data_IF_251464028438
#
_entry.id   IF_251464028438
#
_cell.length_a   1.000
_cell.length_b   1.000
_cell.length_c   1.000
_cell.angle_alpha   90.00
_cell.angle_beta   90.00
_cell.angle_gamma   90.00
#
_symmetry.space_group_name_H-M   'P 1'
#
loop_
_entity.id
_entity.type
_entity.pdbx_description
1 polymer ?
#
# COMPACT_ATOMS: atom_id res chain seq x y z
N UNK A 1 17.79 -3.36 7.24
CA UNK A 1 17.11 -2.30 8.01
C UNK A 1 15.74 -2.22 8.07
N UNK A 2 14.68 -1.58 9.40
CA UNK A 2 13.46 -1.28 9.45
C UNK A 2 13.18 -0.80 8.37
N UNK A 3 11.50 -1.21 7.60
CA UNK A 3 10.78 0.11 6.88
C UNK A 3 9.88 0.39 7.97
N UNK A 4 9.12 1.30 8.70
CA UNK A 4 8.21 1.89 9.18
C UNK A 4 7.36 2.68 9.36
N UNK A 5 6.30 2.32 9.26
CA UNK A 5 5.26 3.03 8.71
C UNK A 5 3.95 3.84 10.28
N UNK A 6 4.32 5.21 10.09
CA UNK A 6 3.76 5.75 11.16
C UNK A 6 2.91 6.95 10.66
N UNK A 7 2.01 7.23 11.69
CA UNK A 7 0.96 8.35 10.85
C UNK A 7 0.37 8.96 12.99
N UNK A 8 -0.02 10.05 12.79
CA UNK A 8 -0.76 11.04 13.85
C UNK A 8 -1.97 9.99 14.18
N UNK A 9 -2.51 9.16 13.74
CA UNK A 9 -3.82 8.08 14.24
C UNK A 9 -3.13 7.14 14.90
N UNK A 10 -2.16 7.05 14.69
CA UNK A 10 -1.55 6.00 15.84
C UNK A 10 -1.30 4.78 15.26
N UNK A 11 -0.65 4.82 13.43
CA UNK A 11 -0.06 3.64 13.08
C UNK A 11 1.40 3.67 13.52
N UNK A 12 1.87 2.14 13.69
CA UNK A 12 3.20 2.33 13.80
C UNK A 12 3.13 0.63 13.45
N UNK A 13 2.95 0.19 12.03
CA UNK A 13 4.24 -0.84 11.77
C UNK A 13 5.44 -1.25 11.49
N UNK A 14 6.05 -1.83 11.79
CA UNK A 14 7.25 -2.41 11.49
C UNK A 14 7.11 -3.87 10.71
N UNK A 15 8.46 -3.66 9.29
CA UNK A 15 8.40 -4.82 9.11
C UNK A 15 10.10 -4.44 8.83
N UNK A 16 11.13 -5.48 9.17
CA UNK A 16 12.39 -6.17 9.16
C UNK A 16 12.65 -6.54 7.56
N UNK A 17 13.52 -5.85 6.96
CA UNK A 17 14.18 -5.96 5.75
C UNK A 17 15.59 -6.28 5.67
N UNK A 18 15.66 -7.35 4.95
CA UNK A 18 16.94 -8.27 4.80
C UNK A 18 17.64 -7.63 3.20
N UNK A 19 18.73 -7.93 3.04
CA UNK A 19 19.50 -7.60 1.85
C UNK A 19 19.14 -8.49 1.10
N UNK A 20 18.59 -9.94 1.10
CA UNK A 20 18.07 -10.48 0.19
C UNK A 20 16.72 -10.45 0.04
N UNK A 21 15.87 -10.15 0.74
CA UNK A 21 14.46 -9.41 0.81
C UNK A 21 14.49 -8.65 -1.00
N UNK A 22 15.58 -7.40 -0.51
CA UNK A 22 16.04 -6.09 -1.32
C UNK A 22 15.95 -6.39 -2.32
N UNK A 23 16.64 -7.67 -2.90
CA UNK A 23 17.83 -7.71 -3.96
C UNK A 23 15.96 -8.68 -5.03
N UNK A 24 15.18 -9.33 -4.30
CA UNK A 24 14.41 -9.86 -4.68
C UNK A 24 13.31 -8.97 -5.03
N UNK A 25 12.67 -8.11 -4.15
CA UNK A 25 11.76 -7.00 -4.66
C UNK A 25 12.71 -6.21 -6.02
N UNK A 26 13.78 -5.64 -6.05
CA UNK A 26 14.69 -5.12 -7.04
C UNK A 26 14.06 -5.82 -8.58
N UNK A 27 14.00 -7.23 -8.83
CA UNK A 27 14.15 -7.53 -10.17
C UNK A 27 12.89 -7.69 -10.56
N UNK A 28 11.87 -7.03 -9.43
CA UNK A 28 10.11 -6.98 -9.92
C UNK A 28 10.35 -5.83 -11.32
N UNK A 29 9.48 -5.72 -12.36
CA UNK A 29 8.77 -4.45 -13.01
C UNK A 29 8.87 -3.27 -12.61
N UNK A 30 7.96 -3.47 -11.60
CA UNK A 30 7.10 -2.08 -10.53
C UNK A 30 8.72 -1.42 -10.03
N UNK A 31 9.39 -2.03 -9.83
CA UNK A 31 10.65 -1.19 -8.91
C UNK A 31 11.52 -0.72 -10.23
N UNK A 32 11.89 -1.07 -11.53
CA UNK A 32 12.52 -0.85 -12.64
C UNK A 32 11.93 0.02 -13.22
N UNK A 33 10.66 0.77 -12.99
CA UNK A 33 9.79 1.36 -13.68
C UNK A 33 9.54 1.34 -14.83
N UNK A 34 9.55 -0.48 -15.18
CA UNK A 34 8.66 -0.80 -16.63
C UNK A 34 7.53 -0.52 -16.62
N UNK A 35 6.75 0.16 -17.08
CA UNK A 35 5.47 0.60 -17.42
C UNK A 35 4.85 0.33 -18.72
N UNK A 36 5.66 -0.30 -19.64
CA UNK A 36 4.98 -0.82 -20.76
C UNK A 36 5.63 -2.20 -21.49
N UNK A 37 4.70 -3.40 -21.51
CA UNK A 37 4.87 -4.37 -22.13
C UNK A 37 5.75 -4.46 -23.20
N UNK A 38 6.82 -4.33 -23.62
CA UNK A 38 7.72 -4.07 -24.69
C UNK A 38 8.15 -5.24 -25.14
N UNK A 39 8.16 -6.45 -24.36
CA UNK A 39 9.77 -7.59 -24.55
C UNK A 39 8.24 -9.18 -24.55
N UNK A 40 8.63 -9.83 -24.96
CA UNK A 40 7.82 -11.02 -25.17
C UNK A 40 7.80 -11.69 -23.62
N UNK A 41 6.53 -11.65 -22.80
CA UNK A 41 6.59 -12.60 -21.76
C UNK A 41 6.27 -11.20 -20.53
N UNK A 42 6.98 -10.05 -20.73
CA UNK A 42 6.97 -8.83 -19.77
C UNK A 42 5.28 -8.71 -19.08
N UNK A 43 5.15 -8.81 -18.37
CA UNK A 43 4.23 -8.36 -17.37
C UNK A 43 4.45 -7.10 -16.35
N UNK A 44 3.30 -6.24 -17.07
CA UNK A 44 3.75 -4.82 -16.23
C UNK A 44 2.25 -4.65 -15.61
N UNK A 45 2.45 -4.01 -14.39
CA UNK A 45 1.00 -3.77 -13.30
C UNK A 45 0.50 -3.81 -14.30
N UNK A 46 -1.57 -4.14 -14.30
CA UNK A 46 -2.71 -3.77 -14.84
C UNK A 46 -2.84 -2.31 -15.07
N UNK A 47 -2.83 -1.84 -13.87
CA UNK A 47 -2.55 0.14 -13.89
C UNK A 47 -1.66 0.73 -14.12
N UNK A 48 -1.60 1.58 -15.13
CA UNK A 48 -0.16 2.20 -15.30
C UNK A 48 -0.32 3.00 -14.32
N UNK A 49 0.95 3.22 -13.99
CA UNK A 49 1.43 4.17 -13.25
C UNK A 49 1.36 3.46 -11.39
N UNK A 50 0.58 2.40 -11.22
CA UNK A 50 0.39 2.28 -9.86
C UNK A 50 2.47 1.44 -9.85
N UNK A 51 2.65 2.54 -8.97
CA UNK A 51 4.24 2.19 -8.20
C UNK A 51 4.65 1.03 -7.78
N UNK A 52 5.26 0.59 -7.22
CA UNK A 52 6.19 -0.86 -5.98
C UNK A 52 5.05 -0.61 -4.72
N UNK A 53 5.34 -1.87 -4.44
CA UNK A 53 5.05 -2.22 -2.80
C UNK A 53 6.36 -2.01 -2.34
N UNK A 54 6.38 -1.45 -0.87
CA UNK A 54 7.42 -1.27 -0.15
C UNK A 54 8.31 -2.38 0.43
N UNK A 55 6.96 -3.25 0.66
CA UNK A 55 6.94 -4.76 1.07
C UNK A 55 6.03 -5.43 0.37
N UNK A 56 6.43 -6.95 -0.43
CA UNK A 56 5.03 -7.80 -0.62
C UNK A 56 5.77 -9.11 -0.79
N UNK A 57 4.92 -10.29 -1.06
CA UNK A 57 5.40 -11.55 -0.88
C UNK A 57 6.29 -12.23 -1.56
N UNK A 58 6.35 -11.05 -2.73
CA UNK A 58 7.79 -11.50 -3.14
C UNK A 58 9.11 -11.32 -2.59
N UNK A 59 9.23 -10.53 -1.72
CA UNK A 59 10.61 -10.10 -0.71
C UNK A 59 10.96 -11.70 0.13
N UNK A 60 9.41 -12.28 0.08
CA UNK A 60 10.04 -13.74 0.47
C UNK A 60 10.15 -15.04 -0.41
N UNK A 61 10.05 -14.55 -1.49
CA UNK A 61 10.30 -15.34 -2.81
C UNK A 61 8.72 -16.06 -3.06
N UNK A 62 8.13 -15.63 -2.73
CA UNK A 62 6.32 -15.88 -2.59
C UNK A 62 6.40 -17.71 -1.93
N UNK A 63 7.10 -17.67 -0.72
CA UNK A 63 7.19 -18.79 0.42
C UNK A 63 6.34 -18.29 1.42
N UNK A 64 5.22 -18.68 1.25
CA UNK A 64 3.59 -18.41 1.64
C UNK A 64 3.80 -18.55 3.12
N UNK A 65 4.31 -19.17 3.64
CA UNK A 65 4.95 -20.11 4.85
C UNK A 65 6.04 -19.16 5.82
N UNK A 66 6.79 -18.67 5.09
CA UNK A 66 7.84 -18.17 5.53
C UNK A 66 7.65 -17.08 6.83
N UNK A 67 8.24 -17.52 7.94
CA UNK A 67 7.94 -16.35 8.88
C UNK A 67 8.92 -15.10 8.71
N UNK A 68 7.86 -13.99 9.06
CA UNK A 68 8.66 -12.56 9.34
C UNK A 68 7.89 -11.85 10.31
N UNK A 69 8.95 -11.25 11.05
CA UNK A 69 8.08 -10.34 11.98
C UNK A 69 7.20 -9.20 11.87
N UNK A 70 6.41 -8.94 11.20
CA UNK A 70 5.81 -7.80 10.80
C UNK A 70 4.75 -7.53 11.80
N UNK A 71 4.96 -6.67 12.60
CA UNK A 71 4.04 -6.23 14.01
C UNK A 71 3.73 -5.17 13.92
N UNK A 72 3.17 -4.48 14.87
CA UNK A 72 2.09 -3.49 15.26
C UNK A 72 1.02 -2.79 14.74
N UNK A 73 0.76 -1.84 14.42
CA UNK A 73 -0.82 -1.49 14.15
C UNK A 73 -0.95 -0.41 12.40
N UNK A 74 -1.50 -0.41 12.02
CA UNK A 74 -2.29 0.52 11.00
C UNK A 74 -3.46 1.21 11.36
N UNK A 75 -3.96 2.36 10.96
CA UNK A 75 -5.20 2.98 11.34
C UNK A 75 -5.57 3.31 9.34
N UNK A 76 -5.91 2.42 8.67
CA UNK A 76 -6.84 2.48 7.25
C UNK A 76 -7.92 4.23 7.83
N UNK A 77 -7.46 4.49 6.58
CA UNK A 77 -8.28 5.77 6.42
C UNK A 77 -9.75 5.67 5.67
N UNK A 78 -9.44 4.29 5.24
CA UNK A 78 -10.56 3.79 3.61
C UNK A 78 -10.12 2.10 3.22
N UNK A 79 -10.69 1.20 2.79
CA UNK A 79 -10.67 0.10 1.39
C UNK A 79 -11.45 -0.14 0.63
N UNK A 80 -10.93 -0.94 0.15
CA UNK A 80 -11.84 -0.64 -1.33
C UNK A 80 -13.12 -1.90 -1.36
N UNK A 81 -13.78 -1.59 -2.02
CA UNK A 81 -15.36 -1.84 -1.82
C UNK A 81 -16.38 -1.06 -0.60
N UNK A 82 -15.31 -0.38 0.11
CA UNK A 82 -16.61 0.55 0.95
C UNK A 82 -17.00 2.11 0.17
N UNK A 83 -18.11 2.57 0.52
CA UNK A 83 -18.53 3.66 -0.70
C UNK A 83 -17.72 4.99 0.09
N UNK A 84 -17.03 4.80 1.48
CA UNK A 84 -16.57 6.35 1.50
C UNK A 84 -15.59 5.91 2.91
N UNK A 85 -14.46 6.95 3.08
CA UNK A 85 -13.62 7.22 3.90
C UNK A 85 -14.20 6.67 5.26
N UNK A 86 -13.68 6.02 6.11
CA UNK A 86 -13.98 5.65 7.71
C UNK A 86 -14.17 6.56 8.15
N UNK A 87 -15.05 7.16 8.91
CA UNK A 87 -15.50 8.53 9.88
C UNK A 87 -14.73 8.17 11.44
N UNK A 88 -14.62 6.61 11.98
CA UNK A 88 -14.05 5.90 12.82
C UNK A 88 -12.20 5.91 13.21
N UNK A 89 -11.48 5.98 13.78
CA UNK A 89 -9.99 5.78 13.51
C UNK A 89 -10.36 3.75 14.03
N UNK A 90 -10.06 3.10 12.98
CA UNK A 90 -9.92 1.73 13.20
C UNK A 90 -8.73 1.53 13.07
N UNK A 91 -8.27 0.78 14.18
CA UNK A 91 -7.00 -0.12 14.32
C UNK A 91 -6.62 -1.46 13.59
N UNK A 92 -6.21 -1.88 13.00
CA UNK A 92 -6.08 -3.16 12.48
C UNK A 92 -4.33 -3.47 13.18
N UNK A 93 -4.56 -4.67 13.90
CA UNK A 93 -3.54 -5.00 14.69
C UNK A 93 -2.79 -5.91 14.03
N UNK A 94 -1.13 -6.11 14.22
CA UNK A 94 -0.83 -7.41 13.16
C UNK A 94 0.83 -7.91 13.98
N UNK A 95 0.50 -8.73 14.56
CA UNK A 95 1.66 -10.10 14.96
C UNK A 95 2.08 -11.10 14.04
N UNK A 96 3.83 -11.08 13.70
CA UNK A 96 3.87 -11.74 12.29
C UNK A 96 3.39 -12.10 11.49
N UNK A 97 3.17 -10.28 10.76
CA UNK A 97 2.48 -10.10 9.56
C UNK A 97 0.88 -10.72 9.95
N UNK A 98 0.15 -11.15 10.72
CA UNK A 98 -1.06 -12.11 10.93
C UNK A 98 -2.34 -10.72 11.67
N UNK A 99 -2.92 -10.60 11.29
CA UNK A 99 -3.92 -9.78 12.31
C UNK A 99 -4.64 -10.70 12.75
N UNK A 100 -4.22 -9.92 14.31
CA UNK A 100 -4.15 -10.63 15.58
C UNK A 100 -5.53 -9.61 16.26
N UNK A 101 -5.56 -8.14 15.67
CA UNK A 101 -7.09 -7.66 16.36
C UNK A 101 -7.54 -6.72 14.99
N UNK A 102 -8.95 -6.19 15.00
CA UNK A 102 -9.45 -5.26 14.58
C UNK A 102 -10.17 -4.18 15.35
N UNK A 103 -9.76 -3.31 16.06
CA UNK A 103 -10.16 -2.32 17.04
C UNK A 103 -10.98 -0.98 16.66
N UNK A 104 -11.78 -0.98 17.53
CA UNK A 104 -13.40 -0.10 16.47
C UNK A 104 -14.84 -0.44 16.75
N UNK A 105 -15.74 0.35 16.84
CA UNK A 105 -17.15 0.14 17.62
C UNK A 105 -17.89 0.38 16.11
N UNK A 106 -17.31 1.04 15.25
CA UNK A 106 -18.29 1.36 13.99
C UNK A 106 -18.46 0.40 13.28
N UNK A 107 -19.76 -0.06 12.49
CA UNK A 107 -19.99 -0.86 11.78
C UNK A 107 -19.11 -1.92 10.60
N UNK A 108 -18.63 -0.35 10.17
CA UNK A 108 -17.24 -1.14 9.11
C UNK A 108 -16.19 -1.29 9.79
N UNK A 109 -16.17 -1.29 11.49
CA UNK A 109 -15.07 -1.60 12.23
C UNK A 109 -15.47 -3.41 12.22
N UNK A 110 -16.96 -3.59 12.31
CA UNK A 110 -17.26 -4.81 12.57
C UNK A 110 -17.11 -5.38 11.05
N UNK A 111 -17.71 -4.89 10.44
CA UNK A 111 -17.07 -5.82 8.75
C UNK A 111 -15.91 -6.15 8.34
N UNK A 112 -14.92 -4.98 9.08
CA UNK A 112 -13.05 -5.67 8.54
C UNK A 112 -13.36 -7.01 10.01
N UNK A 113 -13.60 -6.36 10.91
CA UNK A 113 -13.26 -7.41 11.81
C UNK A 113 -13.92 -9.01 11.72
N UNK A 114 -14.93 -8.99 10.98
CA UNK A 114 -15.10 -10.84 10.40
C UNK A 114 -14.43 -11.02 9.00
N UNK A 115 -13.87 -9.84 8.36
CA UNK A 115 -13.14 -10.10 7.25
C UNK A 115 -11.50 -10.58 7.56
N UNK A 116 -10.97 -9.08 8.39
CA UNK A 116 -9.32 -9.13 8.59
C UNK A 116 -8.76 -10.48 9.51
N UNK A 117 -9.64 -10.56 10.73
CA UNK A 117 -9.19 -11.39 11.84
C UNK A 117 -8.43 -13.04 11.17
N UNK A 118 -7.42 -12.99 11.46
CA UNK A 118 -6.40 -14.17 11.32
C UNK A 118 -5.84 -14.21 9.96
N UNK A 119 -6.21 -13.04 8.63
CA UNK A 119 -5.88 -13.14 7.67
C UNK A 119 -4.07 -12.48 7.64
N UNK A 120 -3.54 -12.13 6.85
CA UNK A 120 -1.95 -12.10 6.16
C UNK A 120 -1.43 -10.93 5.69
N UNK A 121 -1.21 -10.04 5.77
CA UNK A 121 -0.65 -8.99 5.08
C UNK A 121 0.26 -9.80 4.02
N UNK A 122 0.15 -9.30 3.05
CA UNK A 122 1.31 -9.45 1.86
C UNK A 122 1.16 -8.77 0.48
N UNK A 123 0.77 -7.71 1.39
CA UNK A 123 1.30 -6.57 0.66
C UNK A 123 1.15 -5.21 1.31
N UNK A 124 2.70 -4.41 1.59
CA UNK A 124 2.78 -3.27 2.74
C UNK A 124 3.16 -2.10 1.89
N UNK A 125 1.91 -1.52 2.30
CA UNK A 125 2.73 0.13 1.63
C UNK A 125 2.98 0.16 0.25
N UNK A 126 1.69 -0.52 -1.05
CA UNK A 126 2.09 -0.55 -2.07
C UNK A 126 1.36 1.42 -2.14
N UNK A 127 2.28 1.86 -3.24
CA UNK A 127 2.18 3.52 -3.70
C UNK A 127 1.94 3.62 -5.25
N UNK A 128 1.48 4.39 -5.17
CA UNK A 128 1.30 4.83 -6.79
C UNK A 128 2.42 6.15 -7.06
N UNK A 129 3.18 6.34 -8.05
CA UNK A 129 3.98 7.61 -8.56
C UNK A 129 3.39 8.62 -9.39
N UNK A 130 2.03 8.86 -9.97
CA UNK A 130 1.30 9.45 -10.81
C UNK A 130 0.70 10.69 -9.66
N UNK A 131 1.64 11.78 -9.64
CA UNK A 131 1.00 13.33 -9.21
C UNK A 131 -0.38 13.45 -9.91
N UNK A 132 -0.68 13.25 -11.11
CA UNK A 132 -2.23 13.11 -11.44
C UNK A 132 -3.17 12.90 -11.16
N UNK A 133 -2.85 11.61 -10.84
CA UNK A 133 -4.03 10.59 -9.96
C UNK A 133 -4.80 11.46 -8.59
N UNK A 134 -6.15 11.11 -8.67
CA UNK A 134 -6.74 11.78 -8.16
C UNK A 134 -6.53 10.90 -6.65
N UNK A 135 -6.07 11.61 -5.27
CA UNK A 135 -5.53 11.14 -4.21
C UNK A 135 -6.51 9.92 -3.87
N UNK A 136 -7.98 10.46 -3.17
CA UNK A 136 -9.06 10.06 -3.09
C UNK A 136 -9.97 8.81 -4.04
N UNK A 137 -9.14 8.42 -4.97
CA UNK A 137 -9.64 7.46 -5.95
C UNK A 137 -9.22 6.01 -5.62
N UNK A 138 -9.66 5.15 -4.98
CA UNK A 138 -8.72 4.37 -4.69
C UNK A 138 -9.38 2.93 -4.92
N UNK A 139 -10.28 2.40 -6.09
CA UNK A 139 -10.45 1.72 -7.27
C UNK A 139 -10.13 1.42 -7.76
N UNK A 140 -9.34 0.06 -8.37
CA UNK A 140 -9.21 -1.17 -7.77
C UNK A 140 -8.03 -1.64 -7.04
N UNK A 141 -7.26 -1.10 -6.56
CA UNK A 141 -6.08 -1.63 -5.84
C UNK A 141 -5.10 -0.26 -5.16
N UNK A 142 -5.84 0.52 -4.73
CA UNK A 142 -5.58 1.62 -3.52
C UNK A 142 -5.29 3.04 -4.54
N UNK A 143 -4.89 3.69 -4.09
CA UNK A 143 -4.45 5.15 -4.67
C UNK A 143 -3.27 5.07 -5.66
N UNK A 144 -3.38 5.77 -7.03
CA UNK A 144 -2.39 6.02 -7.69
C UNK A 144 -1.51 7.12 -7.22
N UNK A 145 -2.47 8.00 -6.70
CA UNK A 145 -1.50 9.56 -6.10
C UNK A 145 -0.21 9.04 -5.12
N UNK A 146 1.07 9.71 -5.78
CA UNK A 146 2.04 9.86 -4.73
C UNK A 146 1.96 9.35 -3.52
N UNK A 147 2.30 8.84 -2.64
CA UNK A 147 2.62 8.73 -0.80
C UNK A 147 1.16 8.32 -0.41
N UNK A 148 -0.06 8.13 -1.26
CA UNK A 148 -0.94 7.51 -1.15
C UNK A 148 -0.61 5.97 -0.79
N UNK A 149 -0.94 5.27 0.27
CA UNK A 149 -0.19 3.56 0.13
C UNK A 149 -1.37 2.76 0.22
N UNK A 150 -1.46 1.80 0.26
CA UNK A 150 -2.47 0.61 0.66
C UNK A 150 -1.39 -0.03 0.98
N UNK A 151 -2.54 -1.56 1.64
CA UNK A 151 -1.86 -2.60 2.31
C UNK A 151 -2.85 -3.82 2.32
N UNK A 152 -2.64 -4.46 1.40
CA UNK A 152 -3.09 -5.72 0.64
C UNK A 152 -3.27 -6.93 2.05
N UNK A 153 -3.93 -7.26 2.40
CA UNK A 153 -3.96 -8.60 3.36
C UNK A 153 -4.83 -9.72 2.38
N UNK A 154 -4.45 -10.90 2.88
CA UNK A 154 -5.18 -11.84 2.51
C UNK A 154 -5.88 -12.55 3.31
N UNK A 155 -6.90 -13.00 3.33
CA UNK A 155 -8.33 -13.64 4.26
C UNK A 155 -8.09 -14.62 4.54
N UNK A 156 -8.43 -14.96 5.82
CA UNK A 156 -8.22 -16.68 6.31
C UNK A 156 -9.30 -17.40 5.24
N UNK A 157 -10.22 -16.77 4.93
CA UNK A 157 -11.88 -17.09 4.43
C UNK A 157 -12.31 -16.24 3.42
N UNK A 158 -12.94 -16.41 2.63
CA UNK A 158 -13.79 -15.73 1.56
C UNK A 158 -14.66 -14.66 2.34
N UNK A 159 -14.82 -13.53 1.98
CA UNK A 159 -15.65 -12.26 2.54
C UNK A 159 -16.84 -12.29 1.79
N UNK A 160 -17.97 -12.42 2.69
CA UNK A 160 -19.30 -12.52 1.55
C UNK A 160 -19.80 -10.86 1.56
N UNK A 161 -18.90 -9.95 2.55
CA UNK A 161 -19.23 -8.33 1.52
C UNK A 161 -18.67 -7.81 0.73
N UNK A 162 -17.31 -8.72 0.29
CA UNK A 162 -16.32 -8.39 -0.99
C UNK A 162 -17.23 -9.03 -2.14
N UNK A 163 -17.88 -10.23 -2.20
CA UNK A 163 -18.87 -10.81 -3.12
C UNK A 163 -20.33 -9.58 -3.21
N UNK A 164 -20.76 -9.36 -2.51
CA UNK A 164 -21.81 -8.24 -2.32
C UNK A 164 -21.80 -6.93 -2.93
N UNK A 165 -20.44 -6.36 -2.29
CA UNK A 165 -20.15 -5.19 -2.72
C UNK A 165 -19.22 -5.10 -3.52
N UNK A 166 -18.42 -6.02 -4.13
CA UNK A 166 -17.41 -5.85 -5.63
C UNK A 166 -17.65 -6.97 -6.26
N UNK A 167 -18.86 -7.74 -6.52
CA UNK A 167 -19.03 -8.95 -7.19
C UNK A 167 -18.24 -9.42 -8.48
N UNK A 168 -17.53 -8.46 -9.30
CA UNK A 168 -16.59 -8.62 -10.27
C UNK A 168 -15.07 -8.11 -10.80
N UNK A 169 -14.77 -7.55 -8.62
CA UNK A 169 -13.56 -7.67 -8.56
C UNK A 169 -12.36 -8.51 -8.96
N UNK A 170 -11.33 -7.67 -9.56
CA UNK A 170 -10.76 -8.59 -9.92
C UNK A 170 -9.21 -9.88 -9.48
N UNK A 171 -9.36 -9.66 -8.08
CA UNK A 171 -9.27 -9.97 -6.68
C UNK A 171 -10.20 -11.15 -6.25
N UNK A 172 -9.40 -12.01 -5.42
CA UNK A 172 -10.52 -13.05 -5.37
C UNK A 172 -10.98 -12.78 -3.86
N UNK A 173 -12.73 -13.24 -3.38
CA UNK A 173 -12.97 -12.48 -2.50
C UNK A 173 -12.28 -12.98 -1.39
N UNK A 174 -10.96 -13.05 -0.84
CA UNK A 174 -9.82 -12.98 -0.14
C UNK A 174 -8.99 -12.47 -0.14
N UNK A 175 -9.06 -11.59 -0.74
CA UNK A 175 -7.96 -10.20 -0.68
C UNK A 175 -8.38 -8.57 -0.05
N UNK A 176 -8.39 -8.23 0.54
CA UNK A 176 -8.73 -6.75 0.94
C UNK A 176 -7.22 -5.30 1.22
N UNK A 177 -7.45 -4.84 0.35
CA UNK A 177 -6.75 -3.90 0.08
C UNK A 177 -7.34 -2.54 1.26
N UNK A 178 -6.15 -2.10 2.31
CA UNK A 178 -6.65 -0.76 3.14
C UNK A 178 -5.87 0.37 2.80
N UNK A 179 -6.32 1.20 3.41
CA UNK A 179 -5.47 2.22 2.24
C UNK A 179 -5.46 3.68 3.40
N UNK A 180 -4.21 4.43 3.66
CA UNK A 180 -3.99 5.58 4.13
C UNK A 180 -3.05 6.92 3.29
N UNK A 181 -3.60 7.61 3.77
CA UNK A 181 -3.30 8.64 3.01
C UNK A 181 -2.01 10.15 3.13
N UNK A 182 -2.01 9.58 4.65
CA UNK A 182 -0.67 11.10 5.26
C UNK A 182 0.56 9.64 5.65
N UNK A 183 0.65 8.59 6.08
CA UNK A 183 1.08 7.63 6.39
C UNK A 183 2.91 8.35 6.25
N UNK A 184 3.38 8.21 7.67
CA UNK A 184 5.46 8.45 6.95
C UNK A 184 5.99 6.95 6.99
N UNK A 185 6.60 6.90 6.10
CA UNK A 185 7.29 6.28 6.10
C UNK A 185 9.00 5.86 6.07
N UNK A 186 9.69 5.58 6.70
CA UNK A 186 11.27 5.60 7.17
C UNK A 186 11.85 4.05 6.48
N UNK A 187 12.49 3.96 6.59
CA UNK A 187 13.83 3.26 6.19
C UNK A 187 15.38 3.54 6.85
N UNK A 188 15.63 2.89 8.07
CA UNK A 188 16.75 3.29 9.02
C UNK A 188 17.11 4.39 9.43
N UNK A 189 16.28 5.68 9.51
CA UNK A 189 16.23 6.85 9.95
C UNK A 189 16.22 8.06 8.37
N UNK A 190 16.16 6.87 7.30
CA UNK A 190 15.91 7.77 5.87
C UNK A 190 14.31 8.18 5.70
N UNK A 191 13.90 9.14 5.64
CA UNK A 191 12.40 9.48 5.22
C UNK A 191 12.14 9.51 4.22
N UNK A 192 11.09 8.48 3.58
CA UNK A 192 10.89 7.98 2.12
C UNK A 192 9.36 8.77 2.15
N UNK A 193 8.73 8.87 2.81
CA UNK A 193 7.52 9.68 2.59
C UNK A 193 7.07 10.39 3.85
N UNK A 194 7.04 11.59 4.12
CA UNK A 194 6.57 12.47 4.75
C UNK A 194 5.10 12.77 4.59
N UNK A 195 4.59 12.32 6.04
CA UNK A 195 3.18 12.90 6.15
C UNK A 195 2.27 12.39 4.71
N UNK A 196 2.33 11.68 4.21
CA UNK A 196 1.48 11.50 2.51
C UNK A 196 2.37 11.49 1.45
N UNK A 197 3.19 12.83 1.67
CA UNK A 197 4.43 13.05 0.57
C UNK A 197 5.14 12.78 -0.02
N UNK A 198 5.36 11.93 -0.96
CA UNK A 198 6.57 10.88 -1.24
C UNK A 198 7.90 12.10 -2.04
N UNK A 199 8.83 11.52 -1.14
CA UNK A 199 10.16 12.23 -1.13
C UNK A 199 11.01 12.41 -2.16
N UNK A 200 10.66 11.17 -3.36
CA UNK A 200 11.33 11.00 -4.92
C UNK A 200 10.79 12.38 -5.71
N UNK A 201 9.55 12.56 -5.41
CA UNK A 201 9.47 13.85 -5.98
C UNK A 201 9.94 15.25 -6.18
N UNK A 202 10.86 15.36 -5.30
CA UNK A 202 11.85 16.26 -5.06
C UNK A 202 13.26 15.91 -4.94
N UNK A 203 13.38 14.92 -5.99
CA UNK A 203 14.90 14.44 -6.14
C UNK A 203 14.94 15.54 -7.47
N UNK A 204 16.10 16.30 -7.26
CA UNK A 204 16.49 17.35 -7.93
C UNK A 204 16.38 16.89 -9.96
N UNK A 205 16.93 15.59 -10.23
CA UNK A 205 16.24 15.11 -11.61
C UNK A 205 14.45 15.05 -12.00
N UNK A 206 14.28 14.58 -10.80
CA UNK A 206 12.50 14.57 -11.18
C UNK A 206 12.04 15.79 -10.93
N UNK A 207 12.45 16.74 -10.70
CA UNK A 207 12.57 18.30 -10.30
C UNK A 207 12.52 18.47 -11.98
N UNK A 208 13.96 18.68 -12.14
CA UNK A 208 14.40 19.17 -13.70
C UNK A 208 13.56 18.83 -14.79
N UNK A 209 13.12 17.13 -14.70
CA UNK A 209 12.34 16.34 -16.03
C UNK A 209 10.98 17.79 -15.98
N UNK A 210 10.20 17.56 -14.19
CA UNK A 210 9.03 18.17 -14.83
C UNK A 210 8.73 19.81 -14.89
N UNK A 211 9.71 20.37 -14.48
CA UNK A 211 10.34 21.68 -15.28
C UNK A 211 10.58 21.64 -16.57
N UNK A 212 10.41 20.70 -17.56
CA UNK A 212 10.26 20.55 -18.99
C UNK A 212 8.93 20.72 -19.13
N UNK A 213 8.18 20.67 -18.96
CA UNK A 213 6.46 20.19 -18.82
C UNK A 213 5.54 21.27 -18.05
N UNK A 214 5.93 22.10 -17.61
CA UNK A 214 5.30 23.42 -16.33
C UNK A 214 5.86 23.68 -15.20
N UNK A 215 5.22 24.21 -14.64
CA UNK A 215 5.79 24.72 -13.34
C UNK A 215 6.11 22.90 -12.32
N UNK A 216 6.61 23.01 -11.54
CA UNK A 216 7.39 21.55 -10.88
C UNK A 216 6.54 21.60 -9.84
N UNK A 217 6.74 22.31 -9.17
CA UNK A 217 5.41 22.57 -7.67
C UNK A 217 4.27 21.90 -8.18
N UNK A 218 3.57 23.06 -9.07
CA UNK A 218 2.12 22.34 -9.24
C UNK A 218 1.80 21.20 -10.00
N UNK A 219 3.24 20.79 -10.78
CA UNK A 219 3.36 19.35 -10.97
C UNK A 219 3.35 18.16 -10.37
N UNK A 220 3.80 18.73 -9.43
CA UNK A 220 4.41 17.71 -8.65
C UNK A 220 3.76 17.66 -7.29
N UNK A 221 3.59 18.73 -6.44
CA UNK A 221 3.08 18.76 -4.92
C UNK A 221 1.49 19.02 -5.12
N UNK A 222 0.77 19.97 -6.15
CA UNK A 222 -0.65 20.17 -6.64
C UNK A 222 -1.73 19.41 -6.00
N UNK A 223 -1.68 18.32 -5.54
CA UNK A 223 -2.72 16.62 -5.64
C UNK A 223 -2.04 16.33 -4.00
N UNK A 224 -1.05 16.78 -3.56
CA UNK A 224 -1.15 16.41 -2.16
C UNK A 224 -1.85 17.04 -1.15
#
# INVERSE_FOLDING_TARGET
>A
FTLRFTDERGSDLAIPYTRAMREAMFVGNRWRGKMTADEPGCYVHYLPTHGPNFWDSTAMQQDTGAAIAIDGMLSPQWAIGFAQPFAENIAVVFENRHVTAVRGASDEARILRDMLMGGKLIEGGGCGFNPKAPRHTIYPAGSNAPGALHFGIDLAKPSDYIRKMMPMWEEPPVHQDLVTFDTTVTANGTTIIDRGFLMALRDPTVVAMAARYGDPVDLLEGSV
#
